data_IF_099386747577
#
_entry.id   IF_099386747577
#
_cell.length_a   1.000
_cell.length_b   1.000
_cell.length_c   1.000
_cell.angle_alpha   90.00
_cell.angle_beta   90.00
_cell.angle_gamma   90.00
#
_symmetry.space_group_name_H-M   'P 1'
#
loop_
_entity.id
_entity.type
_entity.pdbx_description
1 polymer ?
#
# COMPACT_ATOMS: atom_id res chain seq x y z
N UNK A 1 31.68 42.36 -11.22
CA UNK A 1 30.21 42.26 -10.30
C UNK A 1 29.26 41.11 -10.76
N UNK A 2 29.61 40.05 -11.70
CA UNK A 2 28.58 38.86 -11.82
C UNK A 2 28.73 37.97 -10.74
N UNK A 3 29.58 37.90 -10.67
CA UNK A 3 30.41 36.93 -9.57
C UNK A 3 29.33 36.94 -8.19
N UNK A 4 28.57 38.10 -7.56
CA UNK A 4 28.56 38.10 -6.31
C UNK A 4 26.61 37.20 -6.75
N UNK A 5 25.76 37.72 -8.08
CA UNK A 5 24.62 37.37 -8.03
C UNK A 5 24.41 35.70 -8.72
N UNK A 6 25.62 34.98 -9.13
CA UNK A 6 25.30 33.95 -9.22
C UNK A 6 26.00 32.89 -7.77
N UNK A 7 26.79 33.44 -6.99
CA UNK A 7 26.86 32.90 -5.54
C UNK A 7 25.56 33.08 -5.05
N UNK A 8 24.89 34.03 -5.31
CA UNK A 8 23.46 33.93 -4.33
C UNK A 8 22.42 33.00 -4.88
N UNK A 9 22.37 32.61 -6.57
CA UNK A 9 21.17 32.21 -6.65
C UNK A 9 21.69 30.26 -6.57
N UNK A 10 23.28 30.05 -6.35
CA UNK A 10 24.06 28.86 -6.30
C UNK A 10 23.39 28.53 -4.82
N UNK A 11 23.59 29.31 -3.86
CA UNK A 11 22.91 28.96 -2.54
C UNK A 11 21.46 29.11 -2.24
N UNK A 12 20.49 29.78 -3.02
CA UNK A 12 19.22 29.41 -2.72
C UNK A 12 19.01 28.08 -3.91
N UNK A 13 19.72 27.57 -4.67
CA UNK A 13 19.58 26.73 -5.52
C UNK A 13 19.74 25.30 -4.50
N UNK A 14 20.87 25.62 -3.46
CA UNK A 14 21.18 24.65 -2.50
C UNK A 14 20.10 24.56 -1.15
N UNK A 15 19.66 25.68 -1.40
CA UNK A 15 18.60 25.50 0.49
C UNK A 15 17.70 24.76 -0.54
N UNK A 16 17.14 24.81 -1.80
CA UNK A 16 16.30 24.16 -2.44
C UNK A 16 16.48 22.66 -2.18
N UNK A 17 17.32 22.24 -2.72
CA UNK A 17 18.02 20.74 -2.93
C UNK A 17 17.88 20.24 -1.45
N UNK A 18 18.37 20.88 -0.22
CA UNK A 18 18.14 20.54 1.16
C UNK A 18 16.80 20.42 1.83
N UNK A 19 16.21 21.22 1.31
CA UNK A 19 14.88 21.44 1.60
C UNK A 19 13.98 20.01 1.03
N UNK A 20 14.36 19.54 -0.19
CA UNK A 20 13.53 18.38 -0.87
C UNK A 20 14.25 17.04 -0.31
N UNK A 21 15.30 16.87 -0.13
CA UNK A 21 15.81 15.82 0.74
C UNK A 21 15.41 16.13 2.48
N UNK A 22 15.66 16.87 2.75
CA UNK A 22 14.63 16.70 4.31
C UNK A 22 13.17 16.29 3.81
N UNK A 23 12.74 16.70 3.28
CA UNK A 23 11.36 15.86 2.52
C UNK A 23 11.20 14.86 2.23
N UNK A 24 11.98 14.03 1.83
CA UNK A 24 12.28 12.74 1.55
C UNK A 24 12.75 11.86 2.42
N UNK A 25 13.48 12.12 3.53
CA UNK A 25 14.18 11.36 4.23
C UNK A 25 13.38 11.71 5.39
N UNK A 26 12.63 12.38 5.96
CA UNK A 26 11.98 12.65 6.87
C UNK A 26 10.85 11.08 7.24
N UNK A 27 10.92 10.96 8.25
CA UNK A 27 10.42 9.33 8.83
C UNK A 27 8.88 9.40 8.82
N UNK A 28 8.51 8.33 8.43
CA UNK A 28 6.78 8.44 8.22
C UNK A 28 6.65 6.82 8.54
N UNK A 29 5.21 6.73 9.37
CA UNK A 29 5.17 5.48 9.85
C UNK A 29 3.75 5.11 8.72
N UNK A 30 3.69 4.29 7.99
CA UNK A 30 3.07 3.11 7.06
C UNK A 30 2.24 1.76 7.58
N UNK A 31 1.71 1.32 6.78
CA UNK A 31 1.07 0.17 7.76
C UNK A 31 2.20 -0.68 6.79
N UNK A 32 2.40 -2.26 6.95
CA UNK A 32 3.46 -3.42 6.30
C UNK A 32 2.93 -3.35 5.01
N UNK A 33 1.55 -3.79 4.51
CA UNK A 33 1.16 -3.32 2.98
C UNK A 33 -0.03 -2.80 2.64
N UNK A 34 0.44 -2.19 1.88
CA UNK A 34 -0.01 -0.92 0.71
C UNK A 34 -1.10 -1.55 -0.53
N UNK A 35 -2.09 -1.40 -0.55
CA UNK A 35 -2.30 -1.51 -2.04
C UNK A 35 -2.76 -0.56 -3.03
N UNK A 36 -2.28 0.06 -4.08
CA UNK A 36 -2.22 0.21 -5.31
C UNK A 36 -3.06 0.17 -6.01
N UNK A 37 -4.29 0.86 -6.27
CA UNK A 37 -5.53 0.59 -7.69
C UNK A 37 -4.62 1.09 -8.81
N UNK A 38 -5.40 0.52 -9.51
CA UNK A 38 -4.91 0.52 -11.03
C UNK A 38 -5.60 1.36 -11.95
N UNK A 39 -6.83 2.03 -11.53
CA UNK A 39 -7.69 3.04 -12.12
C UNK A 39 -7.95 4.24 -11.79
N UNK A 40 -6.97 4.58 -10.61
CA UNK A 40 -6.66 6.35 -10.48
C UNK A 40 -5.86 6.60 -9.60
N UNK A 41 -4.50 7.20 -10.24
CA UNK A 41 -2.85 7.61 -9.50
C UNK A 41 -3.91 8.18 -8.02
N UNK A 42 -5.24 9.04 -8.34
CA UNK A 42 -5.60 9.88 -7.12
C UNK A 42 -6.48 9.01 -6.19
N UNK A 43 -6.48 8.02 -6.59
CA UNK A 43 -7.53 6.61 -5.19
C UNK A 43 -6.26 6.34 -4.83
N UNK A 44 -4.97 6.79 -5.13
CA UNK A 44 -3.61 5.94 -4.19
C UNK A 44 -4.46 6.66 -2.87
N UNK A 45 -4.44 6.00 -2.21
CA UNK A 45 -4.13 6.08 -1.16
C UNK A 45 -5.05 6.44 0.45
N UNK A 46 -6.30 6.56 0.24
CA UNK A 46 -7.22 7.38 1.45
C UNK A 46 -7.39 6.83 2.75
N UNK A 47 -6.88 5.92 3.68
CA UNK A 47 -6.90 5.15 4.42
C UNK A 47 -6.23 4.43 5.28
N UNK A 48 -5.07 3.82 4.48
CA UNK A 48 -3.85 3.20 5.16
C UNK A 48 -2.50 4.01 4.95
N UNK A 49 -2.17 5.04 4.10
CA UNK A 49 -1.52 5.75 3.79
C UNK A 49 -0.86 7.00 4.13
N UNK A 50 0.76 7.27 4.13
CA UNK A 50 0.80 8.68 4.87
C UNK A 50 1.26 9.20 3.50
N UNK A 51 0.16 9.83 2.33
CA UNK A 51 0.96 10.34 1.36
C UNK A 51 -0.41 11.21 1.64
N UNK A 52 -0.02 12.51 1.32
CA UNK A 52 -0.72 13.39 0.82
C UNK A 52 -0.89 13.67 -0.33
N UNK A 53 -1.38 15.39 -0.80
CA UNK A 53 -1.98 15.83 -1.71
C UNK A 53 -0.42 16.02 -3.32
N UNK A 54 0.12 16.13 -2.24
CA UNK A 54 1.61 16.95 -2.99
C UNK A 54 1.73 15.40 -3.70
N UNK A 55 2.19 14.40 -2.53
CA UNK A 55 2.78 13.09 -3.02
C UNK A 55 2.04 12.23 -3.85
N UNK A 56 0.55 12.25 -3.99
CA UNK A 56 -0.11 11.96 -4.48
C UNK A 56 -0.18 12.43 -6.34
N UNK A 57 0.13 13.94 -6.34
CA UNK A 57 -0.09 14.38 -7.62
C UNK A 57 1.68 14.32 -8.42
N UNK A 58 2.85 13.91 -7.51
CA UNK A 58 3.94 13.96 -8.02
C UNK A 58 3.43 12.24 -8.43
N UNK A 59 3.18 11.35 -7.84
CA UNK A 59 3.13 9.78 -8.51
C UNK A 59 2.23 9.67 -9.67
N UNK A 60 1.31 10.47 -9.77
CA UNK A 60 0.48 10.44 -11.02
C UNK A 60 1.55 10.74 -13.01
N UNK A 61 2.44 11.59 -12.20
CA UNK A 61 3.21 11.63 -13.55
C UNK A 61 4.38 10.36 -14.12
N UNK A 62 3.91 9.20 -13.03
CA UNK A 62 4.95 8.10 -13.11
C UNK A 62 3.55 7.01 -13.73
N UNK A 63 3.86 6.00 -14.87
CA UNK A 63 3.48 4.87 -14.78
C UNK A 63 3.52 3.85 -13.73
N UNK A 64 2.29 3.68 -12.79
CA UNK A 64 2.42 2.85 -11.64
C UNK A 64 1.56 1.79 -11.83
N UNK A 65 2.44 0.91 -11.67
CA UNK A 65 2.01 -1.05 -11.61
C UNK A 65 0.70 -0.86 -10.26
N UNK A 66 -0.78 -1.12 -10.80
CA UNK A 66 -1.51 -1.70 -9.77
C UNK A 66 -1.41 -3.38 -8.94
N UNK A 67 -1.51 -2.83 -7.70
CA UNK A 67 -1.41 -4.18 -6.85
C UNK A 67 -0.71 -4.10 -5.42
N UNK A 68 -0.39 -4.92 -4.41
CA UNK A 68 -0.34 -4.97 -3.37
C UNK A 68 1.13 -5.21 -3.17
N UNK A 69 2.06 -4.36 -2.44
CA UNK A 69 3.05 -4.07 -1.83
C UNK A 69 3.53 -4.04 -0.55
N UNK A 70 4.71 -4.87 -0.31
CA UNK A 70 5.08 -5.06 1.25
C UNK A 70 5.99 -3.35 1.08
N UNK A 71 5.96 -2.95 2.43
CA UNK A 71 6.36 -1.71 2.57
C UNK A 71 7.14 -2.04 4.45
N UNK A 72 8.25 -1.39 4.98
CA UNK A 72 8.53 -1.47 5.91
C UNK A 72 7.44 -0.14 7.03
N UNK A 73 6.72 -0.49 8.32
CA UNK A 73 6.02 0.20 9.12
C UNK A 73 6.87 1.12 9.50
N UNK A 74 7.60 1.57 9.26
CA UNK A 74 8.85 2.34 9.50
C UNK A 74 9.73 2.83 8.50
N UNK A 75 9.36 3.87 7.38
CA UNK A 75 9.42 3.97 6.22
C UNK A 75 10.13 5.69 6.19
N UNK A 76 10.84 6.16 5.01
CA UNK A 76 10.24 7.70 4.65
C UNK A 76 9.97 8.21 3.32
N UNK A 77 9.91 8.65 2.63
CA UNK A 77 9.22 9.26 1.34
C UNK A 77 9.68 8.52 -0.07
N UNK A 78 11.03 8.51 0.22
CA UNK A 78 12.19 8.07 -0.48
C UNK A 78 11.80 6.71 -1.03
N UNK A 79 12.31 5.74 0.21
CA UNK A 79 11.97 4.32 0.31
C UNK A 79 10.71 3.90 -0.26
N UNK A 80 9.60 4.77 0.07
CA UNK A 80 8.07 4.54 0.11
C UNK A 80 7.74 4.68 -1.66
N UNK A 81 8.14 5.72 -2.12
CA UNK A 81 8.15 6.11 -3.76
C UNK A 81 9.31 5.43 -4.35
N UNK A 82 10.42 4.89 -3.79
CA UNK A 82 10.73 3.39 -4.49
C UNK A 82 10.21 2.12 -4.20
N UNK A 83 9.20 1.91 -3.19
CA UNK A 83 8.87 0.44 -3.25
C UNK A 83 7.13 0.86 -4.24
N UNK A 84 6.95 2.25 -4.36
CA UNK A 84 5.90 2.25 -5.24
C UNK A 84 5.99 2.15 -6.49
N UNK A 85 7.28 2.55 -7.24
CA UNK A 85 7.77 2.60 -8.71
C UNK A 85 8.26 1.38 -9.02
N UNK A 86 9.23 0.92 -8.33
CA UNK A 86 10.03 -0.43 -8.18
C UNK A 86 9.70 -1.88 -8.09
N UNK A 87 9.03 -1.74 -6.72
CA UNK A 87 9.21 -3.39 -5.85
C UNK A 87 8.05 -3.89 -6.81
N UNK A 88 8.08 -5.04 -6.95
CA UNK A 88 7.87 -6.11 -7.45
C UNK A 88 5.99 -5.93 -7.08
N UNK A 89 4.83 -6.36 -7.44
CA UNK A 89 3.55 -6.21 -6.87
C UNK A 89 3.58 -7.93 -6.47
N UNK A 90 3.05 -7.85 -4.63
CA UNK A 90 2.42 -9.29 -4.38
C UNK A 90 1.73 -10.05 -5.47
N UNK A 91 2.08 -11.35 -5.14
CA UNK A 91 0.91 -12.29 -5.88
C UNK A 91 -0.13 -12.64 -5.66
N UNK A 92 -0.78 -12.12 -5.77
CA UNK A 92 -2.36 -12.53 -5.71
C UNK A 92 -3.16 -13.64 -5.70
N UNK A 93 -3.40 -14.32 -5.13
CA UNK A 93 -4.24 -15.76 -5.39
C UNK A 93 -5.19 -15.27 -5.46
N UNK A 94 -6.36 -16.08 -6.07
CA UNK A 94 -7.30 -16.15 -6.55
C UNK A 94 -8.29 -17.53 -5.61
N UNK A 95 -9.14 -16.93 -4.45
CA UNK A 95 -9.93 -17.89 -3.49
C UNK A 95 -11.58 -17.88 -4.34
N UNK A 96 -11.98 -18.85 -4.26
CA UNK A 96 -13.49 -18.92 -4.71
C UNK A 96 -14.47 -19.47 -3.75
N UNK A 97 -15.13 -18.67 -3.08
CA UNK A 97 -16.50 -19.06 -2.30
C UNK A 97 -17.34 -19.32 -2.96
N UNK A 98 -17.80 -21.19 -2.43
CA UNK A 98 -18.83 -21.78 -4.10
C UNK A 98 -20.27 -21.31 -2.71
N UNK A 99 -21.29 -21.52 -3.76
CA UNK A 99 -22.42 -21.36 -2.90
C UNK A 99 -22.56 -22.93 -2.43
N UNK A 100 -23.23 -22.68 -1.03
CA UNK A 100 -22.95 -23.74 -0.07
C UNK A 100 -22.22 -24.25 0.38
N UNK A 101 -20.86 -23.54 0.44
CA UNK A 101 -19.88 -23.83 1.22
C UNK A 101 -19.89 -23.22 2.44
N UNK A 102 -19.29 -23.85 3.46
CA UNK A 102 -19.53 -23.24 4.84
C UNK A 102 -18.01 -21.88 4.67
N UNK A 103 -18.40 -20.83 6.01
CA UNK A 103 -17.33 -20.12 6.18
C UNK A 103 -16.33 -20.88 6.44
N UNK A 104 -16.07 -21.76 7.29
CA UNK A 104 -15.67 -22.60 8.33
C UNK A 104 -14.39 -22.99 7.13
N UNK A 105 -15.41 -23.93 6.00
CA UNK A 105 -14.03 -24.70 5.14
C UNK A 105 -13.99 -24.07 4.01
N UNK A 106 -13.77 -22.59 3.50
CA UNK A 106 -13.36 -21.13 3.08
C UNK A 106 -12.48 -20.70 3.71
N UNK A 107 -12.44 -20.31 4.88
CA UNK A 107 -11.33 -19.98 5.45
C UNK A 107 -10.15 -20.97 5.83
N UNK A 108 -10.72 -22.65 6.15
CA UNK A 108 -9.68 -23.55 6.13
C UNK A 108 -8.90 -23.88 4.79
N UNK A 109 -9.32 -23.50 3.80
CA UNK A 109 -8.55 -23.31 2.21
C UNK A 109 -7.92 -21.93 2.30
N UNK A 110 -8.26 -20.59 2.48
CA UNK A 110 -7.03 -19.87 2.58
C UNK A 110 -5.88 -19.93 3.48
N UNK A 111 -6.62 -20.75 4.83
CA UNK A 111 -5.22 -20.82 6.08
C UNK A 111 -4.17 -21.44 5.72
N UNK A 112 -4.67 -22.92 4.67
CA UNK A 112 -3.86 -23.44 3.98
C UNK A 112 -2.93 -22.95 3.09
N UNK A 113 -3.51 -22.48 2.47
CA UNK A 113 -2.67 -21.87 1.02
C UNK A 113 -1.93 -20.55 1.84
N UNK A 114 -1.82 -19.80 2.79
CA UNK A 114 -1.60 -18.75 3.31
C UNK A 114 -0.17 -19.28 4.17
N UNK A 115 -0.42 -20.37 5.23
CA UNK A 115 -0.08 -20.83 5.76
C UNK A 115 -0.59 -20.20 7.45
N UNK A 116 -1.40 -19.81 7.13
CA UNK A 116 -2.09 -19.57 8.48
C UNK A 116 -2.92 -20.61 9.49
N UNK A 117 -2.90 -19.96 10.94
CA UNK A 117 -3.95 -20.73 11.33
C UNK A 117 -5.75 -20.60 11.57
N UNK A 118 -6.02 -21.62 11.17
CA UNK A 118 -6.81 -22.12 10.64
C UNK A 118 -8.35 -21.02 11.50
N UNK A 119 -8.00 -21.85 12.81
CA UNK A 119 -9.08 -21.28 14.47
C UNK A 119 -8.56 -19.96 14.19
N UNK A 120 -7.80 -19.61 14.39
CA UNK A 120 -7.59 -18.33 14.77
C UNK A 120 -8.67 -17.22 13.42
N UNK A 121 -8.22 -17.49 12.42
CA UNK A 121 -9.07 -16.93 11.49
C UNK A 121 -10.45 -16.68 11.64
N UNK A 122 -11.67 -18.03 12.19
CA UNK A 122 -12.39 -18.55 12.49
C UNK A 122 -13.12 -17.38 13.66
N UNK A 123 -11.92 -17.42 14.55
CA UNK A 123 -12.54 -16.61 15.81
C UNK A 123 -12.39 -14.80 15.21
N UNK A 124 -11.07 -14.70 14.53
CA UNK A 124 -11.44 -13.43 13.88
C UNK A 124 -12.68 -13.31 12.99
N UNK A 125 -12.96 -13.90 12.61
CA UNK A 125 -14.27 -13.51 11.61
C UNK A 125 -15.38 -13.28 12.68
N UNK A 126 -15.78 -14.61 13.50
CA UNK A 126 -16.84 -14.15 14.46
C UNK A 126 -17.30 -13.02 15.16
N UNK A 127 -15.67 -12.21 15.68
CA UNK A 127 -15.19 -10.72 15.90
C UNK A 127 -15.81 -10.10 15.44
N UNK A 128 -15.52 -9.87 13.70
CA UNK A 128 -16.22 -8.96 13.18
C UNK A 128 -17.33 -9.21 12.51
N UNK A 129 -17.63 -10.31 12.24
CA UNK A 129 -19.21 -10.60 11.04
C UNK A 129 -20.19 -10.29 11.42
N UNK A 130 -21.21 -9.88 11.34
CA UNK A 130 -22.46 -9.79 11.36
C UNK A 130 -22.97 -11.08 11.82
N UNK A 131 -22.75 -12.14 10.85
CA UNK A 131 -23.13 -13.06 11.04
C UNK A 131 -22.25 -14.51 11.16
N UNK A 132 -22.07 -15.43 11.48
CA UNK A 132 -21.96 -16.27 11.80
C UNK A 132 -21.72 -17.08 10.67
N UNK A 133 -22.00 -17.07 9.18
CA UNK A 133 -22.64 -17.77 8.30
C UNK A 133 -23.14 -16.69 6.97
N UNK A 134 -22.87 -17.10 5.72
CA UNK A 134 -23.50 -16.31 4.71
C UNK A 134 -23.13 -15.13 4.58
N UNK A 135 -22.04 -14.37 5.38
CA UNK A 135 -21.79 -12.58 5.12
C UNK A 135 -20.40 -12.60 4.27
N UNK A 136 -19.94 -13.69 3.56
CA UNK A 136 -19.26 -14.10 2.60
C UNK A 136 -19.96 -14.36 1.30
N UNK A 137 -20.09 -13.49 0.28
CA UNK A 137 -20.86 -13.89 -1.06
C UNK A 137 -19.68 -15.00 -1.69
N UNK A 138 -20.63 -15.73 -2.19
CA UNK A 138 -20.34 -16.66 -3.11
C UNK A 138 -19.60 -16.16 -4.65
N UNK A 139 -18.37 -15.86 -4.68
CA UNK A 139 -17.10 -15.22 -6.00
C UNK A 139 -15.97 -15.71 -5.64
N UNK A 140 -15.25 -15.12 -6.63
CA UNK A 140 -14.09 -14.82 -6.48
C UNK A 140 -13.51 -13.91 -5.74
N UNK A 141 -12.41 -13.85 -5.39
CA UNK A 141 -11.45 -13.45 -4.30
C UNK A 141 -9.92 -13.22 -4.49
N UNK A 142 -9.67 -11.91 -4.56
CA UNK A 142 -8.22 -11.70 -4.54
C UNK A 142 -7.18 -11.24 -3.73
N UNK A 143 -6.91 -12.11 -3.11
CA UNK A 143 -5.66 -11.96 -1.74
C UNK A 143 -4.51 -11.66 -1.99
N UNK A 144 -3.61 -11.22 -1.98
CA UNK A 144 -2.35 -11.16 -1.72
C UNK A 144 -1.61 -12.75 -0.56
#
# INVERSE_FOLDING_TARGET
MFSHKIKIKLKLLLLLLIGIAIYLLFPLKTTSLLYISKDNSTKLVTDATPLNLFDTTLLTLFDIKGGWIRVPKETNRYKLYQAILFKPREKTRTMIMYGGATIKDFLDKIAKQAHLDSQIMLSIYHKYALFHEASILSKHYKIP
#
